data_IF_238750060305
#
_entry.id   IF_238750060305
#
_cell.length_a   1.000
_cell.length_b   1.000
_cell.length_c   1.000
_cell.angle_alpha   90.00
_cell.angle_beta   90.00
_cell.angle_gamma   90.00
#
_symmetry.space_group_name_H-M   'P 1'
#
loop_
_entity.id
_entity.type
_entity.pdbx_description
1 polymer ?
#
# COMPACT_ATOMS: atom_id res chain seq x y z
N UNK A 1 36.22 -14.11 -7.10
CA UNK A 1 34.82 -14.62 -6.56
C UNK A 1 33.84 -14.87 -7.57
N UNK A 2 33.21 -15.85 -7.70
CA UNK A 2 32.10 -15.95 -8.74
C UNK A 2 30.93 -15.18 -8.05
N UNK A 3 30.48 -13.84 -8.84
CA UNK A 3 29.55 -12.69 -8.95
C UNK A 3 28.20 -13.71 -9.17
N UNK A 4 27.43 -14.20 -7.59
CA UNK A 4 26.70 -14.85 -7.36
C UNK A 4 25.12 -14.02 -8.56
N UNK A 5 24.62 -15.29 -9.12
CA UNK A 5 23.20 -15.04 -10.46
C UNK A 5 22.72 -13.70 -9.67
N UNK A 6 22.16 -13.08 -10.60
CA UNK A 6 20.94 -12.12 -9.77
C UNK A 6 19.86 -12.98 -9.06
N UNK A 7 20.05 -13.03 -7.98
CA UNK A 7 18.73 -13.71 -7.40
C UNK A 7 17.14 -12.92 -7.50
N UNK A 8 16.26 -13.09 -8.29
CA UNK A 8 15.53 -12.75 -8.77
C UNK A 8 14.29 -12.17 -7.67
N UNK A 9 14.88 -11.43 -6.24
CA UNK A 9 13.91 -11.09 -5.77
C UNK A 9 12.66 -10.27 -5.51
N UNK A 10 12.77 -9.85 -7.33
CA UNK A 10 11.61 -8.91 -7.95
C UNK A 10 10.33 -9.27 -7.46
N UNK A 11 10.07 -10.41 -6.98
CA UNK A 11 8.57 -10.81 -6.90
C UNK A 11 8.01 -11.60 -5.55
N UNK A 12 9.16 -11.39 -4.71
CA UNK A 12 9.11 -12.01 -3.40
C UNK A 12 7.97 -11.03 -2.61
N UNK A 13 6.85 -10.83 -2.83
CA UNK A 13 6.77 -9.89 -1.75
C UNK A 13 6.05 -10.83 -0.62
N UNK A 14 6.28 -10.66 0.85
CA UNK A 14 6.14 -11.20 1.70
C UNK A 14 4.67 -12.20 1.93
N UNK A 15 4.69 -13.18 2.41
CA UNK A 15 3.24 -14.16 2.86
C UNK A 15 2.01 -12.84 3.54
N UNK A 16 2.73 -12.59 4.55
CA UNK A 16 2.03 -11.14 5.72
C UNK A 16 1.62 -10.41 4.77
N UNK A 17 1.95 -9.71 3.80
CA UNK A 17 1.47 -8.99 2.87
C UNK A 17 0.48 -8.95 2.20
N UNK A 18 0.63 -9.90 1.61
CA UNK A 18 -0.56 -10.65 0.81
C UNK A 18 -1.89 -11.03 1.39
N UNK A 19 -1.64 -11.98 2.41
CA UNK A 19 -2.67 -11.86 3.61
C UNK A 19 -3.09 -10.68 4.23
N UNK A 20 -2.37 -9.50 4.06
CA UNK A 20 -3.00 -8.09 5.03
C UNK A 20 -4.00 -7.57 3.85
N UNK A 21 -3.11 -7.24 3.05
CA UNK A 21 -4.12 -6.71 1.13
C UNK A 21 -5.60 -7.37 1.45
N UNK A 22 -5.83 -9.07 1.39
CA UNK A 22 -6.46 -9.90 0.97
C UNK A 22 -7.87 -9.63 2.16
N UNK A 23 -7.16 -9.61 3.31
CA UNK A 23 -8.12 -9.09 4.36
C UNK A 23 -8.19 -8.19 4.15
N UNK A 24 -7.66 -6.83 4.13
CA UNK A 24 -8.29 -5.51 4.09
C UNK A 24 -9.74 -5.43 2.87
N UNK A 25 -8.83 -5.87 1.66
CA UNK A 25 -10.23 -6.12 0.63
C UNK A 25 -11.67 -6.89 1.10
N UNK A 26 -11.39 -7.84 1.67
CA UNK A 26 -12.16 -8.82 2.33
C UNK A 26 -13.47 -8.51 2.93
N UNK A 27 -12.74 -7.62 3.96
CA UNK A 27 -13.37 -7.14 5.17
C UNK A 27 -14.08 -5.98 5.08
N UNK A 28 -13.46 -5.26 4.32
CA UNK A 28 -13.90 -3.56 4.18
C UNK A 28 -14.57 -3.37 2.59
N UNK A 29 -14.24 -4.34 1.52
CA UNK A 29 -14.94 -3.84 0.47
C UNK A 29 -16.66 -4.50 0.40
N UNK A 30 -17.05 -5.25 1.00
CA UNK A 30 -18.18 -5.74 1.37
C UNK A 30 -19.12 -4.73 2.08
N UNK A 31 -18.63 -4.11 3.16
CA UNK A 31 -18.94 -3.37 3.62
C UNK A 31 -19.13 -1.28 3.33
N UNK A 32 -18.04 -1.25 2.25
CA UNK A 32 -18.45 -0.28 1.14
C UNK A 32 -19.52 -0.40 0.31
N UNK A 33 -19.42 -2.08 -0.30
CA UNK A 33 -20.69 -2.37 -1.32
C UNK A 33 -22.27 -2.41 -0.63
N UNK A 34 -22.18 -1.95 0.85
CA UNK A 34 -23.54 -2.56 1.77
C UNK A 34 -23.89 -1.11 1.52
N UNK A 35 -23.24 0.35 1.44
CA UNK A 35 -23.99 1.55 1.49
C UNK A 35 -24.65 1.20 -0.14
N UNK A 36 -23.95 0.53 -1.11
CA UNK A 36 -24.48 0.44 -2.28
C UNK A 36 -26.17 -0.42 -2.25
N UNK A 37 -25.87 -1.40 -1.51
CA UNK A 37 -27.48 -2.29 -1.16
C UNK A 37 -28.33 -1.20 -0.07
N UNK A 38 -28.03 -0.70 1.15
CA UNK A 38 -28.89 0.25 1.73
C UNK A 38 -29.28 1.16 1.45
N UNK A 39 -28.57 2.02 0.37
CA UNK A 39 -29.09 3.32 -0.37
C UNK A 39 -29.65 2.44 -1.68
N UNK A 40 -29.90 1.52 -2.06
CA UNK A 40 -31.04 0.83 -3.15
C UNK A 40 -30.33 1.33 -4.18
N UNK A 41 -28.58 1.98 -4.67
CA UNK A 41 -27.79 1.97 -5.84
C UNK A 41 -28.25 0.51 -6.58
N UNK A 42 -27.88 -0.50 -5.74
CA UNK A 42 -27.73 -1.86 -6.51
C UNK A 42 -28.52 -3.21 -5.30
N UNK A 43 -29.21 -4.23 -6.08
CA UNK A 43 -29.88 -4.98 -5.79
C UNK A 43 -29.67 -6.75 -5.77
N UNK A 44 -28.81 -7.03 -5.07
CA UNK A 44 -28.63 -8.53 -5.54
C UNK A 44 -30.01 -9.54 -5.13
N UNK A 45 -30.09 -10.12 -5.91
CA UNK A 45 -31.52 -11.53 -6.08
C UNK A 45 -31.43 -12.44 -5.18
N UNK A 46 -30.01 -13.16 -4.51
CA UNK A 46 -30.05 -13.99 -3.39
C UNK A 46 -28.72 -12.97 -2.58
N UNK A 47 -29.14 -12.03 -1.49
CA UNK A 47 -28.32 -11.61 -0.72
C UNK A 47 -27.96 -12.23 0.27
N UNK A 48 -26.93 -12.54 0.68
CA UNK A 48 -26.14 -12.34 2.23
C UNK A 48 -26.55 -11.55 3.29
N UNK A 49 -26.72 -12.25 4.82
CA UNK A 49 -27.40 -10.71 5.64
C UNK A 49 -25.85 -11.19 6.65
N UNK A 50 -25.11 -10.39 6.71
CA UNK A 50 -24.36 -10.48 7.87
C UNK A 50 -24.55 -9.53 9.10
N UNK A 51 -23.43 -9.38 10.30
CA UNK A 51 -23.63 -8.60 11.28
C UNK A 51 -23.45 -7.01 10.72
N UNK A 52 -23.83 -6.52 11.78
CA UNK A 52 -24.31 -4.68 11.59
C UNK A 52 -25.26 -4.37 10.24
N UNK A 53 -26.13 -5.20 10.01
CA UNK A 53 -27.16 -4.35 8.53
C UNK A 53 -26.12 -4.90 6.90
N UNK A 54 -24.69 -6.02 7.04
CA UNK A 54 -24.41 -6.22 6.40
C UNK A 54 -25.46 -6.82 5.00
N UNK A 55 -25.55 -6.19 3.59
CA UNK A 55 -26.31 -7.42 2.55
C UNK A 55 -25.30 -7.11 1.29
N UNK A 56 -24.66 -8.10 1.12
CA UNK A 56 -23.82 -8.23 0.08
C UNK A 56 -24.40 -10.17 -0.94
N UNK A 57 -23.30 -10.67 -1.15
CA UNK A 57 -22.77 -11.81 -1.87
C UNK A 57 -21.65 -12.54 -1.54
N UNK A 58 -22.10 -13.74 -1.74
CA UNK A 58 -20.72 -14.90 -1.09
C UNK A 58 -19.64 -14.88 -1.72
N UNK A 59 -19.46 -14.51 -2.90
CA UNK A 59 -18.47 -14.52 -4.02
C UNK A 59 -17.73 -12.44 -3.81
N UNK A 60 -18.34 -11.70 -3.17
CA UNK A 60 -17.91 -10.32 -3.02
C UNK A 60 -16.89 -10.07 -2.10
N UNK A 61 -17.09 -10.96 -1.14
CA UNK A 61 -15.74 -10.64 -0.25
C UNK A 61 -14.34 -11.37 -1.17
N UNK A 62 -14.68 -12.39 -1.83
CA UNK A 62 -13.06 -13.08 -2.31
C UNK A 62 -12.90 -12.35 -3.55
N UNK A 63 -13.73 -11.43 -4.42
CA UNK A 63 -13.19 -10.60 -5.17
C UNK A 63 -12.72 -9.24 -5.27
N UNK A 64 -13.21 -8.71 -3.53
CA UNK A 64 -12.23 -7.35 -2.82
C UNK A 64 -10.87 -8.06 -2.44
N UNK A 65 -11.32 -9.12 -2.20
CA UNK A 65 -9.95 -10.05 -1.47
C UNK A 65 -8.71 -9.91 -2.52
N UNK A 66 -9.04 -10.39 -3.73
CA UNK A 66 -8.28 -10.11 -5.16
C UNK A 66 -7.77 -9.29 -5.65
N UNK A 67 -8.81 -8.25 -5.55
CA UNK A 67 -8.55 -6.88 -6.22
C UNK A 67 -7.59 -6.15 -5.25
N UNK A 68 -7.69 -6.14 -3.90
CA UNK A 68 -6.71 -6.01 -2.65
C UNK A 68 -5.35 -6.46 -3.12
N UNK A 69 -5.20 -7.58 -2.94
CA UNK A 69 -3.96 -7.96 -3.10
C UNK A 69 -3.41 -8.45 -4.82
N UNK A 70 -4.08 -7.38 -6.21
CA UNK A 70 -3.35 -7.08 -7.20
C UNK A 70 -3.11 -5.74 -7.35
N UNK A 71 -3.99 -4.71 -6.47
CA UNK A 71 -3.67 -3.70 -6.87
C UNK A 71 -2.59 -3.66 -5.36
N UNK A 72 -2.05 -3.96 -4.55
CA UNK A 72 -1.15 -3.82 -3.80
C UNK A 72 -0.07 -4.12 -4.52
N UNK A 73 -0.11 -5.33 -5.48
CA UNK A 73 0.90 -6.15 -6.10
C UNK A 73 1.56 -5.25 -7.67
N UNK A 74 0.28 -4.27 -7.87
CA UNK A 74 0.76 -3.59 -8.97
C UNK A 74 1.59 -2.12 -8.71
N UNK A 75 1.34 -1.78 -8.08
CA UNK A 75 2.05 -0.66 -7.01
C UNK A 75 3.35 -0.67 -6.54
N UNK A 76 3.81 -2.08 -5.05
CA UNK A 76 4.37 -2.57 -4.82
C UNK A 76 6.11 -2.98 -5.64
N UNK A 77 5.18 -3.92 -6.68
CA UNK A 77 6.47 -4.19 -7.71
C UNK A 77 6.49 -2.78 -9.12
N UNK A 78 5.32 -1.97 -9.17
CA UNK A 78 5.26 -1.02 -10.19
C UNK A 78 6.40 -0.01 -9.80
N UNK A 79 6.60 0.14 -8.16
CA UNK A 79 7.34 1.16 -7.89
C UNK A 79 8.80 0.85 -7.76
N UNK A 80 9.25 -0.22 -7.69
CA UNK A 80 10.19 -1.10 -7.62
C UNK A 80 10.62 -1.07 -8.97
N UNK A 81 10.22 -1.46 -10.36
CA UNK A 81 10.36 -1.42 -11.75
C UNK A 81 10.99 -0.16 -11.73
N UNK A 82 10.10 0.68 -11.72
CA UNK A 82 10.59 2.16 -11.99
C UNK A 82 11.97 3.05 -10.96
N UNK A 83 11.73 2.66 -9.78
CA UNK A 83 13.43 2.48 -8.64
C UNK A 83 14.39 2.42 -10.08
N UNK A 84 14.06 0.36 -10.22
CA UNK A 84 15.44 0.35 -10.58
C UNK A 84 15.70 0.27 -11.94
N UNK A 85 14.89 0.40 -12.74
CA UNK A 85 14.77 0.68 -14.13
C UNK A 85 14.96 1.89 -14.97
N UNK A 86 14.35 2.71 -14.05
CA UNK A 86 14.24 4.33 -14.63
C UNK A 86 14.44 5.33 -13.51
N UNK A 87 15.28 4.85 -12.87
CA UNK A 87 15.99 5.45 -11.51
C UNK A 87 15.28 6.42 -10.75
N UNK A 88 13.86 6.28 -11.06
CA UNK A 88 12.81 7.12 -9.97
C UNK A 88 12.73 6.96 -8.97
N UNK A 89 13.51 7.92 -7.74
CA UNK A 89 12.81 7.46 -6.64
C UNK A 89 11.69 6.62 -6.05
N UNK A 90 11.80 5.47 -5.17
CA UNK A 90 10.24 5.37 -4.46
C UNK A 90 9.73 6.38 -3.61
N UNK A 91 8.47 6.28 -3.91
CA UNK A 91 7.45 7.32 -3.21
C UNK A 91 8.11 7.64 -1.51
N UNK A 92 7.92 8.74 -1.17
CA UNK A 92 7.89 8.94 0.45
C UNK A 92 6.82 7.12 0.89
N UNK A 93 6.73 7.02 1.73
CA UNK A 93 6.16 6.07 2.42
C UNK A 93 5.01 7.25 3.55
N UNK A 94 3.83 6.45 2.83
CA UNK A 94 2.66 7.16 3.93
C UNK A 94 2.48 6.80 5.41
N UNK A 95 2.41 7.72 6.21
CA UNK A 95 2.37 7.22 7.63
C UNK A 95 1.00 6.47 7.75
N UNK A 96 0.52 6.31 8.71
CA UNK A 96 -0.63 5.71 9.26
C UNK A 96 -1.92 6.60 9.49
N UNK A 97 -1.81 7.54 9.85
CA UNK A 97 -2.93 8.60 9.85
C UNK A 97 -2.96 9.01 8.29
N UNK A 98 -2.06 9.30 7.64
CA UNK A 98 -2.03 9.00 6.17
C UNK A 98 -2.80 8.59 5.35
N UNK A 99 -2.58 7.24 5.51
CA UNK A 99 -3.24 6.07 4.89
C UNK A 99 -4.83 5.93 5.52
N UNK A 100 -4.80 6.16 6.85
CA UNK A 100 -6.23 5.73 7.13
C UNK A 100 -7.46 7.18 6.72
N UNK A 101 -6.72 8.24 6.57
CA UNK A 101 -6.96 9.24 6.06
C UNK A 101 -7.72 9.04 4.40
N UNK A 102 -6.47 8.39 3.57
CA UNK A 102 -7.20 7.96 2.40
C UNK A 102 -7.89 7.03 1.80
N UNK A 103 -8.10 6.14 2.87
CA UNK A 103 -9.34 5.11 2.66
C UNK A 103 -10.44 6.05 3.34
N UNK A 104 -10.53 6.77 4.76
CA UNK A 104 -11.43 7.30 4.89
C UNK A 104 -12.28 8.31 3.75
N UNK A 105 -11.11 8.74 3.11
CA UNK A 105 -11.72 9.79 1.89
C UNK A 105 -12.42 8.53 0.41
N UNK A 106 -11.85 7.74 0.21
CA UNK A 106 -12.41 6.98 -0.68
C UNK A 106 -13.57 6.16 0.03
N UNK A 107 -13.42 5.79 1.12
CA UNK A 107 -14.87 5.28 1.94
C UNK A 107 -15.77 6.43 1.58
N UNK A 108 -15.93 7.72 1.64
CA UNK A 108 -16.72 8.53 1.98
C UNK A 108 -17.22 8.94 0.63
N UNK A 109 -16.56 8.41 -0.34
CA UNK A 109 -16.84 8.41 -1.93
C UNK A 109 -18.04 7.77 -2.17
N UNK A 110 -17.43 6.29 -2.03
CA UNK A 110 -18.42 5.26 -1.78
C UNK A 110 -19.67 5.80 -1.71
N UNK A 111 -20.15 6.04 0.08
CA UNK A 111 -21.08 6.81 1.04
C UNK A 111 -21.85 7.63 0.25
N UNK A 112 -21.47 8.70 -0.17
CA UNK A 112 -21.72 9.95 -0.94
C UNK A 112 -22.52 9.68 -2.22
N UNK A 113 -21.83 8.68 -2.89
CA UNK A 113 -22.71 8.22 -4.04
C UNK A 113 -23.91 7.46 -3.78
N UNK A 114 -24.13 6.54 -3.25
CA UNK A 114 -25.52 6.63 -2.21
C UNK A 114 -26.44 7.47 -1.93
N UNK A 115 -25.65 7.89 -1.08
CA UNK A 115 -26.71 9.65 -1.24
C UNK A 115 -27.14 9.89 -1.81
N UNK A 116 -26.62 10.08 -3.12
CA UNK A 116 -26.70 11.42 -3.99
C UNK A 116 -27.86 10.68 -4.82
N UNK A 117 -27.20 8.82 -4.82
CA UNK A 117 -27.80 8.30 -6.07
C UNK A 117 -29.78 8.05 -5.20
N UNK A 118 -30.28 7.86 -3.74
CA UNK A 118 -31.16 7.85 -2.79
C UNK A 118 -31.52 9.18 -2.89
N UNK A 119 -31.05 10.44 -3.41
CA UNK A 119 -31.79 11.73 -3.81
C UNK A 119 -32.10 11.76 -4.69
N UNK A 120 -31.86 10.68 -5.94
CA UNK A 120 -32.74 11.27 -7.28
C UNK A 120 -31.71 12.57 -7.91
N UNK A 121 -30.05 12.51 -7.65
CA UNK A 121 -29.29 13.35 -8.18
C UNK A 121 -29.20 12.62 -9.58
N UNK A 122 -29.18 13.45 -10.55
CA UNK A 122 -29.27 12.89 -11.79
C UNK A 122 -27.43 12.69 -11.96
N UNK A 123 -27.43 11.58 -13.06
CA UNK A 123 -26.34 10.90 -13.24
C UNK A 123 -24.60 11.74 -14.14
N UNK A 124 -25.05 12.41 -14.30
CA UNK A 124 -24.33 14.01 -14.84
C UNK A 124 -23.89 14.12 -13.57
N UNK A 125 -24.50 14.96 -13.00
CA UNK A 125 -24.01 15.44 -11.36
C UNK A 125 -23.49 14.54 -10.96
N UNK A 126 -23.49 13.14 -10.32
CA UNK A 126 -22.93 12.38 -9.02
C UNK A 126 -21.57 11.53 -10.17
N UNK A 127 -21.55 11.79 -11.18
CA UNK A 127 -20.46 11.39 -11.99
C UNK A 127 -19.45 12.95 -12.25
N UNK A 128 -19.74 13.55 -12.24
CA UNK A 128 -18.94 15.03 -11.71
C UNK A 128 -18.04 15.05 -10.78
N UNK A 129 -19.02 14.92 -9.59
CA UNK A 129 -18.66 14.80 -8.51
C UNK A 129 -17.80 13.78 -8.20
N UNK A 130 -18.11 12.58 -8.30
CA UNK A 130 -17.03 11.64 -8.45
C UNK A 130 -15.70 11.68 -8.74
N UNK A 131 -15.29 11.89 -10.25
CA UNK A 131 -14.83 12.54 -10.87
C UNK A 131 -13.65 13.88 -10.52
N UNK A 132 -14.41 14.52 -9.68
CA UNK A 132 -13.48 15.94 -9.00
C UNK A 132 -13.22 14.92 -7.46
N UNK A 133 -14.18 14.09 -6.82
CA UNK A 133 -12.80 13.65 -5.70
C UNK A 133 -11.88 13.00 -5.91
N UNK A 134 -12.30 12.14 -7.14
CA UNK A 134 -11.38 11.14 -7.60
C UNK A 134 -10.05 11.67 -8.06
N UNK A 135 -9.88 12.97 -8.64
CA UNK A 135 -9.23 14.01 -9.48
C UNK A 135 -8.43 14.56 -7.80
N UNK A 136 -9.28 15.07 -6.93
CA UNK A 136 -8.47 15.66 -5.88
C UNK A 136 -7.96 14.57 -4.70
N UNK A 137 -8.23 13.55 -4.32
CA UNK A 137 -7.90 12.57 -3.96
C UNK A 137 -6.42 11.75 -4.43
N UNK A 138 -6.54 11.57 -5.89
CA UNK A 138 -5.08 11.51 -6.56
C UNK A 138 -4.13 12.48 -6.33
N UNK A 139 -4.16 13.81 -6.06
CA UNK A 139 -3.45 14.53 -6.49
C UNK A 139 -3.20 14.72 -4.80
N UNK A 140 -4.03 14.63 -3.77
CA UNK A 140 -3.65 14.80 -2.28
C UNK A 140 -2.63 13.56 -1.77
N UNK A 141 -3.56 12.03 -2.17
CA UNK A 141 -3.21 10.74 -1.77
C UNK A 141 -1.46 10.27 -2.39
N UNK A 142 -1.89 10.01 -3.98
CA UNK A 142 -1.06 9.69 -4.61
C UNK A 142 -0.78 10.57 -5.93
N UNK A 143 0.76 11.11 -6.28
CA UNK A 143 0.65 11.80 -7.14
C UNK A 143 1.60 10.96 -8.34
N UNK A 144 1.83 9.67 -7.85
CA UNK A 144 2.81 9.35 -8.72
C UNK A 144 2.56 7.96 -10.23
N UNK A 145 3.05 8.26 -10.89
CA UNK A 145 3.38 7.49 -12.31
C UNK A 145 2.95 6.12 -12.37
N UNK A 146 2.80 4.98 -10.94
CA UNK A 146 2.53 3.74 -11.06
C UNK A 146 1.18 4.08 -10.14
N UNK A 147 0.78 5.11 -9.31
CA UNK A 147 -0.94 5.43 -8.60
C UNK A 147 -1.41 5.39 -9.67
N UNK A 148 -0.85 5.96 -10.98
CA UNK A 148 -2.27 7.05 -11.89
C UNK A 148 -2.26 5.75 -12.99
N UNK A 149 -1.17 4.81 -12.76
CA UNK A 149 -1.73 3.54 -13.93
C UNK A 149 -2.50 2.59 -13.58
N UNK A 150 -2.36 2.37 -12.33
CA UNK A 150 -2.64 1.71 -11.46
C UNK A 150 -4.24 1.77 -11.42
N UNK A 151 -4.92 3.32 -10.92
CA UNK A 151 -6.34 3.84 -11.15
C UNK A 151 -6.76 4.03 -12.30
N UNK A 152 -6.03 4.16 -13.63
CA UNK A 152 -6.75 4.00 -14.15
C UNK A 152 -7.10 1.99 -14.81
N UNK A 153 -5.98 1.09 -14.35
CA UNK A 153 -6.63 -0.07 -14.88
C UNK A 153 -7.83 -0.56 -13.57
N UNK A 154 -7.50 0.22 -12.50
CA UNK A 154 -8.82 0.11 -11.53
C UNK A 154 -10.57 0.26 -12.27
N UNK A 155 -10.32 2.00 -12.62
CA UNK A 155 -11.35 2.55 -13.49
C UNK A 155 -11.99 1.93 -14.54
N UNK A 156 -11.10 1.00 -15.51
CA UNK A 156 -11.73 0.18 -16.48
C UNK A 156 -11.59 -1.19 -16.01
N UNK A 157 -10.71 -1.79 -15.50
CA UNK A 157 -10.73 -3.23 -15.48
C UNK A 157 -11.68 -3.32 -14.28
N UNK A 158 -12.57 -2.29 -12.82
CA UNK A 158 -13.34 -2.83 -12.38
C UNK A 158 -14.99 -2.83 -12.75
N UNK A 159 -15.12 -1.80 -13.51
CA UNK A 159 -16.62 -1.70 -14.42
C UNK A 159 -16.78 -2.44 -15.52
N UNK A 160 -15.54 -3.32 -16.35
CA UNK A 160 -15.50 -4.46 -17.18
C UNK A 160 -15.97 -5.80 -16.36
N UNK A 161 -15.59 -5.93 -15.20
CA UNK A 161 -15.69 -7.07 -14.47
C UNK A 161 -17.45 -7.11 -14.41
N UNK A 162 -17.72 -5.95 -13.92
CA UNK A 162 -19.25 -5.40 -13.41
C UNK A 162 -19.84 -5.95 -14.54
N UNK A 163 -19.96 -5.56 -15.58
CA UNK A 163 -20.48 -5.71 -16.93
C UNK A 163 -20.45 -7.38 -17.12
N UNK A 164 -19.13 -7.84 -16.86
CA UNK A 164 -19.58 -9.13 -17.32
C UNK A 164 -20.03 -10.40 -16.24
N UNK A 165 -19.96 -9.90 -14.67
CA UNK A 165 -20.74 -10.29 -13.61
C UNK A 165 -22.54 -10.35 -13.74
N UNK A 166 -22.64 -9.06 -14.37
CA UNK A 166 -24.09 -8.88 -14.67
C UNK A 166 -24.30 -9.49 -15.74
N UNK A 167 -23.53 -9.57 -17.07
CA UNK A 167 -24.26 -10.58 -18.24
C UNK A 167 -23.90 -12.00 -17.91
N UNK A 168 -23.30 -12.04 -17.45
CA UNK A 168 -23.34 -14.02 -16.98
C UNK A 168 -24.00 -14.11 -15.91
N UNK A 169 -23.98 -14.00 -14.67
CA UNK A 169 -24.43 -14.61 -13.01
C UNK A 169 -25.67 -13.36 -13.10
N UNK A 170 -26.27 -12.39 -13.49
CA UNK A 170 -27.50 -11.95 -13.10
C UNK A 170 -28.06 -12.20 -12.09
N UNK A 171 -26.94 -11.86 -11.04
CA UNK A 171 -27.14 -12.29 -9.75
C UNK A 171 -27.14 -10.68 -8.47
N UNK A 172 -27.26 -9.75 -9.63
CA UNK A 172 -27.33 -8.64 -9.16
C UNK A 172 -27.68 -7.39 -9.92
N UNK A 173 -28.15 -6.27 -9.65
CA UNK A 173 -28.46 -5.05 -10.94
C UNK A 173 -28.38 -4.05 -10.30
N UNK A 174 -27.38 -2.54 -11.53
CA UNK A 174 -28.10 -1.69 -11.03
C UNK A 174 -29.91 -1.25 -10.32
N UNK A 175 -29.99 0.11 -10.12
CA UNK A 175 -31.48 0.25 -10.44
C UNK A 175 -31.60 1.80 -11.27
N UNK A 176 -30.49 2.39 -11.18
CA UNK A 176 -30.29 3.72 -12.11
C UNK A 176 -28.92 3.26 -12.81
N UNK A 177 -28.53 2.78 -13.74
CA UNK A 177 -28.06 2.74 -15.24
C UNK A 177 -27.95 3.79 -16.15
N UNK A 178 -26.28 4.42 -16.23
CA UNK A 178 -26.99 5.22 -17.60
C UNK A 178 -25.27 5.50 -18.38
N UNK A 179 -24.77 3.83 -17.80
CA UNK A 179 -23.70 3.19 -19.05
C UNK A 179 -23.94 1.74 -18.96
N UNK A 180 -24.88 1.26 -19.98
CA UNK A 180 -25.35 -0.06 -20.02
C UNK A 180 -25.80 -0.20 -18.75
N UNK A 181 -25.43 -1.99 -18.41
CA UNK A 181 -25.90 -2.30 -16.92
C UNK A 181 -25.53 -1.51 -15.77
N UNK A 182 -24.53 -0.76 -16.03
CA UNK A 182 -23.73 0.52 -15.17
C UNK A 182 -23.98 1.46 -15.12
N UNK A 183 -23.75 2.04 -14.38
CA UNK A 183 -23.52 3.50 -14.01
C UNK A 183 -22.26 4.19 -13.75
N UNK A 184 -22.39 5.06 -15.05
CA UNK A 184 -20.74 5.39 -15.33
C UNK A 184 -20.11 6.58 -14.04
N UNK A 185 -20.87 6.67 -13.37
CA UNK A 185 -20.12 7.45 -11.87
C UNK A 185 -19.27 6.04 -11.59
N UNK A 186 -19.46 4.73 -11.39
CA UNK A 186 -18.60 4.04 -11.28
C UNK A 186 -17.35 4.14 -11.39
N UNK A 187 -16.79 4.52 -12.65
CA UNK A 187 -15.72 4.62 -13.35
C UNK A 187 -14.48 5.41 -11.92
N UNK A 188 -15.25 6.54 -12.11
CA UNK A 188 -13.85 7.66 -10.87
C UNK A 188 -13.98 7.28 -9.54
N UNK A 189 -15.10 6.34 -9.08
CA UNK A 189 -14.83 5.31 -8.24
C UNK A 189 -14.10 4.93 -7.98
N UNK A 190 -14.00 3.65 -8.86
CA UNK A 190 -12.81 2.72 -9.13
C UNK A 190 -11.63 3.03 -9.04
N UNK A 191 -11.20 4.72 -10.12
CA UNK A 191 -10.04 5.56 -10.03
C UNK A 191 -9.76 5.91 -8.50
N UNK A 192 -10.38 5.84 -7.81
CA UNK A 192 -9.67 6.47 -6.13
C UNK A 192 -9.79 5.35 -5.49
N UNK A 193 -10.50 4.18 -5.81
CA UNK A 193 -10.04 3.18 -5.41
C UNK A 193 -8.47 2.76 -5.23
N UNK A 194 -7.63 3.00 -5.91
CA UNK A 194 -6.29 2.84 -6.89
C UNK A 194 -5.11 3.61 -5.50
N UNK A 195 -5.61 4.72 -5.24
CA UNK A 195 -4.62 5.99 -4.19
C UNK A 195 -4.90 5.33 -2.73
N UNK A 196 -5.79 4.88 -2.51
CA UNK A 196 -6.40 4.33 -1.11
C UNK A 196 -5.72 3.13 -0.76
N UNK A 197 -5.90 2.08 -1.93
CA UNK A 197 -5.60 0.79 -1.87
C UNK A 197 -4.01 0.64 -1.81
N UNK A 198 -3.16 1.37 -2.77
CA UNK A 198 -1.74 1.88 -2.93
C UNK A 198 -0.98 2.42 -1.70
N UNK A 199 -1.21 3.31 -0.91
CA UNK A 199 -1.29 4.08 0.22
C UNK A 199 -1.11 3.14 1.23
N UNK A 200 -2.09 1.79 1.38
CA UNK A 200 -2.09 0.73 2.41
C UNK A 200 -0.76 -0.05 2.09
N UNK A 201 -1.09 -0.55 0.81
CA UNK A 201 -0.11 -1.63 0.32
C UNK A 201 1.44 -0.48 1.02
N UNK A 202 1.88 0.09 0.43
CA UNK A 202 3.16 0.71 0.65
C UNK A 202 3.24 1.12 2.08
N UNK A 203 2.36 1.17 2.74
CA UNK A 203 2.60 1.34 4.44
C UNK A 203 2.43 -0.44 4.59
N UNK A 204 1.73 -1.11 4.21
CA UNK A 204 1.57 -2.07 5.10
C UNK A 204 3.39 -3.01 4.57
N UNK A 205 3.66 -2.60 3.67
CA UNK A 205 4.89 -3.67 3.26
C UNK A 205 6.14 -3.00 3.64
N UNK A 206 6.24 -1.39 4.03
CA UNK A 206 7.44 -1.22 5.04
C UNK A 206 7.29 -1.27 6.30
N UNK A 207 5.93 -1.56 6.64
CA UNK A 207 5.85 -1.96 8.24
C UNK A 207 6.47 -3.47 8.48
N UNK A 208 6.35 -4.44 7.59
CA UNK A 208 7.06 -5.68 7.14
C UNK A 208 8.08 -5.74 7.63
N UNK A 209 9.06 -4.67 6.59
CA UNK A 209 10.39 -4.94 6.06
C UNK A 209 10.85 -4.00 7.34
N UNK A 210 10.42 -2.93 8.37
CA UNK A 210 10.65 -3.00 9.41
C UNK A 210 10.84 -4.15 10.20
N UNK A 211 10.16 -4.84 10.69
CA UNK A 211 10.14 -6.02 11.25
C UNK A 211 11.13 -6.83 11.06
N UNK A 212 11.55 -7.57 9.83
CA UNK A 212 12.55 -8.13 8.65
C UNK A 212 13.87 -8.01 10.03
N UNK A 213 14.11 -9.20 10.32
CA UNK A 213 15.35 -9.48 11.45
C UNK A 213 16.94 -9.43 10.49
N UNK A 214 17.43 -8.73 10.60
CA UNK A 214 18.67 -7.90 9.76
C UNK A 214 19.47 -9.25 9.91
N UNK A 215 19.68 -9.51 8.91
CA UNK A 215 20.58 -10.87 8.73
C UNK A 215 22.05 -10.68 9.53
N UNK A 216 22.35 -9.78 9.39
CA UNK A 216 23.71 -9.46 9.35
C UNK A 216 24.09 -9.02 11.46
N UNK A 217 23.14 -8.29 11.40
CA UNK A 217 23.37 -7.76 13.05
C UNK A 217 22.01 -8.68 13.86
N UNK A 218 20.80 -9.20 13.21
CA UNK A 218 20.35 -9.88 14.46
C UNK A 218 19.36 -8.59 14.87
N UNK A 219 19.02 -7.51 14.56
CA UNK A 219 18.19 -6.11 14.85
C UNK A 219 19.20 -5.59 16.01
N UNK A 220 20.29 -5.86 16.06
CA UNK A 220 21.22 -5.08 17.26
C UNK A 220 21.41 -3.81 16.74
N UNK A 221 20.97 -3.87 15.30
CA UNK A 221 21.39 -2.38 14.71
C UNK A 221 23.01 -1.91 14.55
N UNK A 222 23.94 -2.81 14.93
CA UNK A 222 25.58 -2.65 15.93
C UNK A 222 26.07 -4.13 14.85
N UNK A 223 27.15 -4.01 14.79
CA UNK A 223 27.97 -5.13 13.89
C UNK A 223 29.73 -4.42 14.65
N UNK A 224 30.40 -5.72 14.99
CA UNK A 224 31.89 -5.89 15.16
C UNK A 224 32.46 -4.47 13.82
N UNK A 225 33.23 -3.76 14.76
CA UNK A 225 33.93 -3.10 13.44
C UNK A 225 34.85 -3.51 13.03
N UNK A 226 34.84 -3.96 11.72
CA UNK A 226 35.90 -4.53 11.13
C UNK A 226 37.47 -4.05 10.34
N UNK A 227 37.43 -2.41 11.22
CA UNK A 227 38.81 -2.11 10.95
C UNK A 227 39.51 -2.09 11.93
N UNK A 228 38.99 -2.68 13.31
CA UNK A 228 40.00 -3.00 14.96
C UNK A 228 39.63 -4.29 15.16
N UNK A 229 38.79 -5.30 14.59
CA UNK A 229 38.25 -6.63 15.17
C UNK A 229 37.49 -6.48 16.50
N UNK A 230 37.01 -5.73 16.30
CA UNK A 230 35.81 -5.35 17.72
C UNK A 230 36.61 -4.87 18.82
N UNK A 231 37.81 -4.69 18.59
CA UNK A 231 38.63 -4.17 19.76
C UNK A 231 38.52 -2.79 20.42
N UNK A 232 38.37 -2.33 19.58
CA UNK A 232 38.06 -0.77 19.29
C UNK A 232 39.61 0.26 19.30
N UNK A 233 40.56 -0.80 19.22
CA UNK A 233 41.51 -0.76 19.05
C UNK A 233 42.36 -0.79 18.28
N UNK A 234 43.93 -0.90 17.83
CA UNK A 234 44.46 -1.18 17.43
C UNK A 234 46.11 -1.18 17.65
N UNK A 235 47.33 -2.04 17.38
CA UNK A 235 48.44 -1.66 17.90
C UNK A 235 49.04 -1.00 16.96
N UNK A 236 50.15 0.22 16.63
CA UNK A 236 51.27 0.39 15.91
C UNK A 236 52.32 1.00 16.04
N UNK A 237 53.22 0.83 16.21
CA UNK A 237 54.30 0.84 16.62
C UNK A 237 54.64 0.69 18.21
N UNK A 238 54.17 -0.51 18.73
CA UNK A 238 53.89 -0.76 20.10
C UNK A 238 53.50 0.43 20.63
N UNK A 239 52.04 0.86 20.00
CA UNK A 239 51.37 1.73 20.65
C UNK A 239 49.87 1.66 20.54
N UNK A 240 49.03 1.46 21.77
CA UNK A 240 47.55 1.78 21.37
C UNK A 240 46.72 2.81 20.28
N UNK A 241 46.48 2.39 19.55
CA UNK A 241 45.87 3.45 18.96
C UNK A 241 44.00 3.43 18.74
N UNK A 242 43.44 4.29 19.31
CA UNK A 242 41.72 4.10 19.22
C UNK A 242 41.82 3.83 17.91
N UNK A 243 40.81 3.36 17.33
CA UNK A 243 39.92 3.11 16.24
C UNK A 243 39.46 4.37 15.72
N UNK A 244 39.39 4.88 14.91
CA UNK A 244 38.58 6.10 14.46
C UNK A 244 37.27 5.92 13.98
N UNK A 245 37.15 5.06 13.15
CA UNK A 245 35.83 4.24 12.52
C UNK A 245 34.90 3.99 13.48
N UNK A 246 34.97 3.14 14.51
CA UNK A 246 34.23 2.94 15.63
C UNK A 246 34.52 4.29 17.06
N UNK A 247 35.37 4.88 17.37
CA UNK A 247 35.26 6.11 17.92
C UNK A 247 35.74 5.09 19.32
N UNK A 248 36.49 3.93 19.44
CA UNK A 248 36.97 3.24 20.35
C UNK A 248 35.93 2.44 20.91
N UNK A 249 34.64 2.26 20.33
CA UNK A 249 33.72 1.14 20.69
C UNK A 249 33.46 -0.08 20.31
N UNK A 250 35.08 -0.30 19.44
CA UNK A 250 34.26 -1.78 18.80
C UNK A 250 33.29 -2.12 17.55
N UNK A 251 32.40 -1.30 18.25
CA UNK A 251 31.01 -1.30 17.42
C UNK A 251 30.97 -0.21 16.16
N UNK A 252 30.01 -0.93 15.09
CA UNK A 252 29.54 0.25 13.87
C UNK A 252 28.35 -0.16 13.35
N UNK A 253 27.36 0.56 12.95
CA UNK A 253 26.24 0.91 12.61
C UNK A 253 26.37 -0.53 11.24
N UNK A 254 25.18 -1.20 11.52
CA UNK A 254 25.10 -2.13 10.71
C UNK A 254 24.76 -1.85 9.15
N UNK A 255 25.65 -1.58 8.11
CA UNK A 255 25.46 -1.32 6.91
C UNK A 255 24.20 -1.45 6.32
N UNK A 256 23.58 -2.69 6.17
CA UNK A 256 22.63 -3.32 6.14
C UNK A 256 21.03 -2.73 6.71
N UNK A 257 21.25 -2.02 7.71
CA UNK A 257 20.48 -1.39 8.58
C UNK A 257 20.20 0.15 8.90
N UNK A 258 21.65 0.24 8.10
CA UNK A 258 21.41 1.89 8.48
C UNK A 258 21.25 2.62 6.58
N UNK A 259 20.71 1.73 5.92
CA UNK A 259 20.44 2.36 4.83
C UNK A 259 18.31 1.97 5.33
N UNK A 260 17.44 1.44 6.12
CA UNK A 260 16.66 1.49 6.06
C UNK A 260 16.25 2.34 7.37
N UNK A 261 17.47 2.83 8.55
CA UNK A 261 17.38 3.60 9.46
C UNK A 261 16.73 5.34 9.51
N UNK A 262 15.75 5.52 9.68
CA UNK A 262 15.25 6.85 10.04
C UNK A 262 15.97 7.96 10.48
N UNK A 263 17.46 7.82 10.65
CA UNK A 263 18.58 8.38 11.46
C UNK A 263 18.78 9.25 10.25
N UNK A 264 18.62 10.46 10.26
CA UNK A 264 18.89 11.45 9.63
C UNK A 264 20.13 10.97 9.10
N UNK A 265 20.03 11.56 7.45
CA UNK A 265 21.52 11.52 6.49
C UNK A 265 22.92 12.58 7.47
N UNK A 266 22.45 12.82 8.68
CA UNK A 266 23.65 13.81 9.18
C UNK A 266 24.49 12.62 9.94
N UNK A 267 26.08 12.74 9.71
CA UNK A 267 26.58 12.43 10.49
C UNK A 267 26.90 12.65 12.25
N UNK A 268 26.13 13.67 12.58
CA UNK A 268 25.86 13.77 13.98
C UNK A 268 24.49 12.84 14.47
N UNK A 269 23.49 12.50 13.57
CA UNK A 269 22.42 11.47 14.09
C UNK A 269 23.60 10.26 14.32
N UNK A 270 23.77 9.52 13.68
CA UNK A 270 24.52 8.05 13.57
C UNK A 270 25.93 8.34 15.12
N UNK A 271 26.19 9.74 15.25
CA UNK A 271 27.22 9.88 16.09
C UNK A 271 26.11 9.50 17.70
N UNK A 272 24.91 9.91 17.81
CA UNK A 272 24.44 10.56 18.58
C UNK A 272 23.29 8.82 19.20
N UNK A 273 23.28 8.02 18.01
CA UNK A 273 22.45 6.87 17.90
C UNK A 273 23.48 5.98 18.48
N UNK A 274 25.35 6.20 17.95
CA UNK A 274 25.85 5.04 18.57
C UNK A 274 26.22 5.45 20.20
N UNK A 275 26.49 6.63 20.29
CA UNK A 275 26.50 7.19 22.14
C UNK A 275 25.22 6.47 22.96
N UNK A 276 24.28 5.90 22.39
CA UNK A 276 23.23 5.88 22.94
C UNK A 276 23.47 4.20 23.21
N UNK A 277 24.39 3.40 22.91
CA UNK A 277 23.92 2.14 22.53
C UNK A 277 24.67 1.69 23.86
N UNK A 278 24.66 0.77 25.00
CA UNK A 278 25.55 0.36 26.07
C UNK A 278 26.74 -0.52 25.58
N UNK A 279 27.88 -0.16 26.01
CA UNK A 279 28.94 -1.20 26.10
C UNK A 279 28.93 -2.92 25.44
#
# INVERSE_FOLDING_TARGET
MPLSPPQNHFLNVPTPFVAGMAASGALLGPYLDNYHSHYHVLQYHHPVHGPFDLTTALWTPPLFALAGVLIGYLYTVGDRLLNDKAQIPPPPTPTVPFTLTSISFFTFQYWLSGILSINNVDGTTIFLTMSTMALLGFLVFDRTIVGFWTSLATAIGGPLIEIGLLSTFHDYHYLNSDFGPIPGWIIPVYFLGGPANGNLARAGLKALQDKSICPTCQNSRVQPCVNCDALGYYISYNQKINCTCCNGSGQTVCRLCFRTLEIENSPSAVREFMKSRPD
#
